data_IF_438915604654
#
_entry.id   IF_438915604654
#
_cell.length_a   1.000
_cell.length_b   1.000
_cell.length_c   1.000
_cell.angle_alpha   90.00
_cell.angle_beta   90.00
_cell.angle_gamma   90.00
#
_symmetry.space_group_name_H-M   'P 1'
#
loop_
_entity.id
_entity.type
_entity.pdbx_description
1 polymer ?
#
# COMPACT_ATOMS: atom_id res chain seq x y z
N UNK A 1 -17.28 -1.59 -3.10
CA UNK A 1 -15.57 -0.50 -2.52
C UNK A 1 -15.73 0.20 -1.44
N UNK A 2 -15.11 0.07 -0.51
CA UNK A 2 -15.17 0.64 0.72
C UNK A 2 -14.57 2.02 0.86
N UNK A 3 -14.64 3.87 1.41
CA UNK A 3 -13.90 4.24 1.88
C UNK A 3 -13.61 4.17 3.42
N UNK A 4 -12.42 4.25 3.88
CA UNK A 4 -11.65 4.20 5.16
C UNK A 4 -11.66 5.54 5.66
N UNK A 5 -12.01 6.25 7.02
CA UNK A 5 -11.29 7.56 7.31
C UNK A 5 -10.88 6.99 8.49
N UNK A 6 -9.28 7.36 8.80
CA UNK A 6 -8.90 6.99 10.33
C UNK A 6 -8.17 8.36 10.59
N UNK A 7 -8.78 8.30 11.78
CA UNK A 7 -8.29 9.66 12.59
C UNK A 7 -7.37 9.42 13.64
N UNK A 8 -6.24 9.81 14.31
CA UNK A 8 -5.80 9.63 15.73
C UNK A 8 -4.83 10.76 15.78
N UNK A 9 -4.70 11.64 16.96
CA UNK A 9 -3.72 12.97 17.15
C UNK A 9 -1.92 10.98 17.24
N UNK A 10 -2.05 9.85 16.80
CA UNK A 10 -0.78 9.18 17.31
C UNK A 10 -0.35 8.90 15.78
N UNK A 11 0.45 8.96 15.47
CA UNK A 11 1.40 8.66 14.15
C UNK A 11 1.64 6.98 13.92
N UNK A 12 1.50 6.37 14.78
CA UNK A 12 1.90 4.92 15.04
C UNK A 12 0.49 4.07 15.37
N UNK A 13 -0.51 4.38 15.48
CA UNK A 13 -2.17 4.02 15.10
C UNK A 13 -2.11 4.50 13.97
N UNK A 14 -1.99 5.76 13.28
CA UNK A 14 -2.17 5.92 12.23
C UNK A 14 -1.44 4.93 11.31
N UNK A 15 -0.22 4.52 11.24
CA UNK A 15 0.69 3.29 10.46
C UNK A 15 0.39 1.85 10.73
N UNK A 16 -0.64 1.66 11.90
CA UNK A 16 -1.47 0.33 12.50
C UNK A 16 -2.40 0.23 11.75
N UNK A 17 -3.47 1.17 11.75
CA UNK A 17 -4.53 1.03 10.67
C UNK A 17 -4.44 1.25 9.17
N UNK A 18 -3.48 2.01 8.55
CA UNK A 18 -2.89 1.32 7.49
C UNK A 18 -2.89 0.25 6.79
N UNK A 19 -1.94 -0.36 7.46
CA UNK A 19 -1.53 -2.15 7.61
C UNK A 19 -2.93 -2.77 8.15
N UNK A 20 -3.75 -2.53 8.53
CA UNK A 20 -4.82 -3.42 9.00
C UNK A 20 -5.87 -3.14 8.01
N UNK A 21 -6.35 -1.98 7.29
CA UNK A 21 -7.10 -1.67 6.32
C UNK A 21 -6.65 -1.86 4.86
N UNK A 22 -5.21 -1.95 4.34
CA UNK A 22 -5.29 -1.95 3.38
C UNK A 22 -5.95 -1.34 2.20
N UNK A 23 -5.56 -1.31 1.18
CA UNK A 23 -5.85 -0.67 0.02
C UNK A 23 -5.06 0.58 -0.42
N UNK A 24 -5.82 1.56 -1.22
CA UNK A 24 -4.96 3.15 -1.42
C UNK A 24 -5.36 3.59 -0.59
N UNK A 25 -3.83 4.66 -0.03
CA UNK A 25 -4.55 5.90 0.43
C UNK A 25 -4.11 6.83 -0.12
N UNK A 26 -5.51 7.59 -0.76
CA UNK A 26 -5.54 8.79 -1.03
C UNK A 26 -5.23 9.84 -0.83
N UNK A 27 -5.17 10.43 0.34
CA UNK A 27 -4.63 11.56 1.43
C UNK A 27 -4.44 10.47 2.83
N UNK A 28 -3.60 11.22 3.80
CA UNK A 28 -3.38 10.92 4.88
C UNK A 28 -4.54 10.76 5.98
N UNK A 29 -4.71 9.58 6.36
CA UNK A 29 -5.75 8.98 6.94
C UNK A 29 -7.23 8.40 6.58
N UNK A 30 -6.61 8.72 4.69
CA UNK A 30 -7.71 8.44 3.99
C UNK A 30 -7.96 7.61 2.93
N UNK A 31 -8.83 6.02 2.72
CA UNK A 31 -8.14 4.91 2.01
C UNK A 31 -9.34 4.40 1.45
N UNK A 32 -9.32 3.84 0.42
CA UNK A 32 -9.97 3.31 -0.53
C UNK A 32 -9.53 1.74 -0.56
N UNK A 33 -10.39 0.84 -0.62
CA UNK A 33 -9.94 -0.83 0.24
C UNK A 33 -11.51 -1.38 -0.67
N UNK A 34 -10.80 -2.40 -0.99
CA UNK A 34 -11.48 -3.47 -1.71
C UNK A 34 -11.57 -4.60 -0.62
N UNK A 35 -11.08 -4.67 0.44
CA UNK A 35 -10.94 -5.82 1.42
C UNK A 35 -12.62 -5.59 1.95
N UNK A 36 -13.20 -7.12 2.44
CA UNK A 36 -14.37 -7.33 2.95
C UNK A 36 -14.33 -6.64 4.20
N UNK A 37 -15.61 -6.60 4.25
CA UNK A 37 -16.16 -5.64 5.58
C UNK A 37 -16.38 -5.87 6.94
N UNK A 38 -16.12 -7.33 6.71
CA UNK A 38 -16.36 -8.37 8.45
C UNK A 38 -14.31 -8.56 8.24
N UNK A 39 -13.71 -8.13 7.36
CA UNK A 39 -12.42 -8.37 7.53
C UNK A 39 -11.61 -6.89 8.12
N UNK A 40 -12.28 -5.78 7.87
CA UNK A 40 -11.87 -4.78 7.80
C UNK A 40 -12.59 -4.67 9.62
N UNK A 41 -13.91 -4.61 9.63
CA UNK A 41 -14.50 -4.85 11.24
C UNK A 41 -13.46 -5.59 12.00
N UNK A 42 -12.87 -6.38 11.85
CA UNK A 42 -12.05 -7.47 12.95
C UNK A 42 -11.16 -6.80 13.12
N UNK A 43 -10.29 -6.51 11.94
CA UNK A 43 -9.27 -5.03 11.84
C UNK A 43 -9.00 -4.22 12.90
N UNK A 44 -9.88 -3.39 12.71
CA UNK A 44 -10.21 -2.05 13.22
C UNK A 44 -10.82 -2.86 14.96
N UNK A 45 -11.50 -3.28 14.90
CA UNK A 45 -12.13 -3.91 16.27
C UNK A 45 -10.62 -4.44 17.15
N UNK A 46 -9.83 -5.33 16.47
CA UNK A 46 -8.46 -5.55 16.87
C UNK A 46 -7.48 -4.37 17.47
N UNK A 47 -7.47 -3.52 17.01
CA UNK A 47 -6.65 -2.15 16.70
C UNK A 47 -8.03 -1.41 17.79
N UNK A 48 -9.06 -1.10 18.43
CA UNK A 48 -9.79 -0.92 19.72
C UNK A 48 -9.05 -1.38 20.56
N UNK A 49 -9.17 -2.54 20.54
CA UNK A 49 -8.84 -3.46 21.86
C UNK A 49 -7.58 -3.05 22.29
N UNK A 50 -6.51 -3.02 21.23
CA UNK A 50 -5.13 -2.56 21.76
C UNK A 50 -5.31 -1.24 22.87
N UNK A 51 -5.68 -0.14 21.88
CA UNK A 51 -5.95 0.78 21.97
C UNK A 51 -6.28 1.20 23.47
N UNK A 52 -7.45 0.50 23.97
CA UNK A 52 -7.75 0.57 25.04
C UNK A 52 -7.34 0.11 26.62
N UNK A 53 -6.46 -1.07 25.83
CA UNK A 53 -5.87 -1.84 26.73
C UNK A 53 -4.43 -1.11 27.04
N UNK A 54 -4.13 0.14 26.15
CA UNK A 54 -3.41 1.12 26.22
C UNK A 54 -3.54 2.12 27.45
N UNK A 55 -5.25 2.76 27.55
CA UNK A 55 -5.58 3.65 28.10
C UNK A 55 -6.07 3.21 29.60
N UNK A 56 -6.01 1.36 29.75
CA UNK A 56 -6.57 0.98 30.95
C UNK A 56 -5.29 1.04 31.78
N UNK A 57 -4.10 0.70 31.26
CA UNK A 57 -2.65 0.61 32.02
C UNK A 57 -1.63 1.66 32.07
N UNK A 58 -1.95 2.45 31.23
CA UNK A 58 -1.53 4.01 31.42
C UNK A 58 -2.10 5.30 31.95
N UNK A 59 -3.56 4.77 31.80
CA UNK A 59 -4.56 5.84 32.54
C UNK A 59 -4.51 6.86 31.33
N UNK A 60 -4.05 6.56 30.41
CA UNK A 60 -4.19 7.69 28.93
C UNK A 60 -3.87 6.85 27.86
N UNK A 61 -4.06 7.14 26.79
CA UNK A 61 -3.78 7.02 25.52
C UNK A 61 -3.92 7.49 24.05
N UNK A 62 -4.09 7.48 23.11
CA UNK A 62 -4.45 7.96 21.97
C UNK A 62 -5.42 7.69 21.76
N UNK A 63 -6.03 8.84 21.16
CA UNK A 63 -7.08 8.99 20.29
C UNK A 63 -7.49 7.99 18.66
N UNK A 64 -8.15 7.43 18.59
CA UNK A 64 -8.60 6.83 17.37
C UNK A 64 -10.17 6.84 17.07
N UNK A 65 -10.30 7.12 16.36
CA UNK A 65 -11.21 7.50 15.10
C UNK A 65 -11.65 7.07 13.67
N UNK A 66 -12.82 6.03 13.48
CA UNK A 66 -12.31 4.77 12.30
C UNK A 66 -13.95 4.81 11.88
N UNK A 67 -13.91 5.38 10.45
CA UNK A 67 -15.13 5.30 10.05
C UNK A 67 -15.04 4.57 8.46
N UNK A 68 -15.60 3.58 8.33
CA UNK A 68 -16.34 2.36 7.34
C UNK A 68 -17.44 2.40 6.33
N UNK A 69 -16.99 3.65 5.08
CA UNK A 69 -18.54 3.60 4.69
C UNK A 69 -18.82 3.06 3.07
N UNK A 70 -19.38 2.35 3.06
CA UNK A 70 -19.95 1.47 1.46
C UNK A 70 -20.11 2.67 0.58
N UNK A 71 -19.13 2.82 -0.38
CA UNK A 71 -19.30 3.69 -1.37
C UNK A 71 -20.52 2.85 -2.73
N UNK A 72 -20.94 3.70 -3.43
CA UNK A 72 -22.12 3.55 -4.51
C UNK A 72 -21.01 4.18 -6.15
N UNK A 73 -21.21 3.66 -7.05
CA UNK A 73 -20.63 3.26 -8.29
C UNK A 73 -20.49 5.07 -8.36
N UNK A 74 -21.50 5.83 -7.88
CA UNK A 74 -21.97 7.08 -8.46
C UNK A 74 -20.40 8.11 -7.10
N UNK A 75 -20.72 7.85 -6.06
CA UNK A 75 -19.08 8.02 -5.60
C UNK A 75 -18.12 7.80 -5.93
N UNK A 76 -18.29 6.62 -5.77
CA UNK A 76 -16.35 6.06 -6.49
C UNK A 76 -15.90 6.81 -7.72
N UNK A 77 -16.90 6.85 -8.63
CA UNK A 77 -16.44 7.69 -9.89
C UNK A 77 -15.93 9.15 -9.34
N UNK A 78 -16.56 9.66 -8.40
CA UNK A 78 -16.16 11.06 -7.94
C UNK A 78 -14.72 10.60 -7.56
N UNK A 79 -14.49 9.67 -6.63
CA UNK A 79 -12.79 9.56 -6.33
C UNK A 79 -11.74 8.81 -7.29
N UNK A 80 -12.28 8.26 -7.97
CA UNK A 80 -11.57 8.13 -8.90
C UNK A 80 -10.25 8.57 -9.68
N UNK A 81 -10.77 10.05 -10.32
CA UNK A 81 -9.38 10.81 -10.42
C UNK A 81 -8.18 10.93 -9.24
N UNK A 82 -8.90 10.59 -7.94
CA UNK A 82 -7.71 10.64 -6.77
C UNK A 82 -7.23 9.56 -6.86
N UNK A 83 -7.69 8.49 -7.09
CA UNK A 83 -6.79 7.19 -7.15
C UNK A 83 -5.89 7.29 -7.99
N UNK A 84 -6.57 7.18 -9.28
CA UNK A 84 -5.63 7.71 -10.67
C UNK A 84 -4.35 8.07 -10.32
N UNK A 85 -4.40 9.32 -9.87
CA UNK A 85 -3.27 10.15 -9.25
C UNK A 85 -2.32 9.48 -8.92
N UNK A 86 -2.72 8.64 -7.29
CA UNK A 86 -1.99 8.32 -6.92
C UNK A 86 -1.68 6.97 -7.13
N UNK A 87 -2.36 6.22 -8.41
CA UNK A 87 -2.03 5.19 -8.90
C UNK A 87 -0.77 5.33 -10.21
N UNK A 88 -1.07 6.57 -10.82
CA UNK A 88 0.15 7.04 -11.85
C UNK A 88 1.37 7.22 -10.88
N UNK A 89 1.71 8.15 -9.15
CA UNK A 89 2.56 8.20 -9.07
C UNK A 89 3.31 7.34 -8.70
N UNK A 90 2.48 6.26 -7.84
CA UNK A 90 3.24 4.85 -7.38
C UNK A 90 4.12 4.16 -8.39
N UNK A 91 3.52 4.23 -9.39
CA UNK A 91 3.62 3.43 -10.53
C UNK A 91 5.13 3.82 -11.13
N UNK A 92 5.06 5.37 -11.66
CA UNK A 92 6.95 6.20 -12.06
C UNK A 92 7.62 5.77 -10.69
N UNK A 93 6.93 6.22 -10.02
CA UNK A 93 8.17 5.67 -8.53
C UNK A 93 8.61 4.38 -8.83
N UNK A 94 8.07 3.89 -8.68
CA UNK A 94 8.15 2.01 -8.86
C UNK A 94 8.99 1.88 -9.94
N UNK A 95 8.83 2.73 -11.32
CA UNK A 95 9.56 2.21 -12.26
C UNK A 95 11.27 2.84 -12.18
N UNK A 96 11.25 3.81 -11.84
CA UNK A 96 12.41 4.47 -11.11
C UNK A 96 13.17 3.63 -10.16
N UNK A 97 12.58 3.04 -9.45
CA UNK A 97 13.20 2.11 -8.70
C UNK A 97 14.02 1.14 -9.03
N UNK A 98 12.78 0.23 -9.63
CA UNK A 98 13.11 -0.78 -10.44
C UNK A 98 14.48 -0.53 -11.61
N UNK A 99 14.59 0.68 -11.94
CA UNK A 99 16.05 0.79 -12.77
C UNK A 99 17.02 1.06 -11.99
N UNK A 100 16.83 1.40 -10.98
CA UNK A 100 18.00 1.62 -9.73
C UNK A 100 18.19 0.23 -9.40
N UNK A 101 17.77 -0.74 -9.11
CA UNK A 101 17.47 -2.05 -8.72
C UNK A 101 18.30 -2.64 -9.90
N UNK A 102 18.03 -2.81 -10.56
CA UNK A 102 18.35 -3.13 -11.93
C UNK A 102 19.95 -2.67 -12.23
N UNK A 103 20.22 -1.35 -12.22
CA UNK A 103 21.79 -1.06 -11.97
C UNK A 103 22.36 -1.50 -10.64
N UNK A 104 22.06 -1.51 -10.18
CA UNK A 104 22.86 -2.33 -8.48
C UNK A 104 23.14 -3.76 -8.42
N UNK A 105 22.29 -4.31 -9.40
CA UNK A 105 22.57 -5.75 -9.87
C UNK A 105 23.41 -6.17 -10.65
N UNK A 106 23.47 -5.19 -11.74
CA UNK A 106 24.59 -5.02 -12.64
C UNK A 106 25.59 -5.12 -12.82
N UNK A 107 25.54 -3.88 -11.72
CA UNK A 107 26.78 -3.43 -11.15
C UNK A 107 27.54 -4.20 -10.08
N UNK A 108 27.48 -4.91 -9.77
CA UNK A 108 28.04 -6.08 -8.97
C UNK A 108 28.58 -5.40 -7.66
N UNK A 109 28.41 -4.40 -7.56
CA UNK A 109 28.67 -3.19 -6.41
C UNK A 109 28.00 -3.56 -5.61
N UNK A 110 27.14 -4.05 -4.77
CA UNK A 110 26.05 -4.55 -4.05
C UNK A 110 26.11 -6.02 -3.82
N UNK A 111 26.63 -7.26 -3.26
CA UNK A 111 26.29 -8.02 -2.93
C UNK A 111 25.86 -8.73 -1.81
N UNK A 112 25.00 -9.43 -2.09
CA UNK A 112 24.19 -10.48 -0.56
C UNK A 112 23.15 -9.80 -0.57
N UNK A 113 22.91 -9.98 1.20
CA UNK A 113 21.07 -10.02 1.63
C UNK A 113 20.35 -8.63 1.30
N UNK A 114 21.31 -7.49 1.33
CA UNK A 114 20.54 -6.39 0.93
C UNK A 114 19.64 -6.12 -0.17
N UNK A 115 20.46 -6.71 -1.38
CA UNK A 115 19.80 -6.58 -3.11
C UNK A 115 18.64 -7.50 -2.71
N UNK A 116 18.78 -9.01 -2.13
CA UNK A 116 17.82 -9.80 -2.11
C UNK A 116 16.61 -9.12 -1.59
N UNK A 117 16.72 -8.42 0.01
CA UNK A 117 15.63 -7.52 0.74
C UNK A 117 15.10 -6.31 -0.49
N UNK A 118 15.77 -5.69 -1.13
CA UNK A 118 15.11 -4.69 -2.11
C UNK A 118 14.31 -5.49 -3.33
N UNK A 119 14.98 -6.37 -3.18
CA UNK A 119 14.07 -7.25 -4.39
C UNK A 119 13.12 -7.55 -4.34
N UNK A 120 12.96 -7.98 -2.67
CA UNK A 120 11.76 -8.36 -1.99
C UNK A 120 10.42 -7.49 -1.68
N UNK A 121 11.19 -5.98 -1.31
CA UNK A 121 10.21 -4.96 -1.51
C UNK A 121 9.72 -4.55 -2.54
N UNK A 122 10.83 -4.53 -3.79
CA UNK A 122 10.23 -3.90 -4.97
C UNK A 122 8.75 -4.53 -5.38
N UNK A 123 9.07 -6.19 -5.91
CA UNK A 123 8.04 -7.10 -5.86
C UNK A 123 6.87 -7.16 -5.23
N UNK A 124 6.93 -6.83 -3.61
CA UNK A 124 5.74 -7.22 -2.74
C UNK A 124 4.89 -4.82 -3.25
N UNK A 125 5.72 -4.26 -3.67
CA UNK A 125 5.14 -2.89 -4.08
C UNK A 125 4.37 -3.08 -5.31
N UNK A 126 5.03 -4.02 -6.44
CA UNK A 126 4.78 -4.07 -7.51
C UNK A 126 3.45 -4.73 -7.60
N UNK A 127 3.31 -5.85 -6.89
CA UNK A 127 2.19 -6.53 -6.77
C UNK A 127 1.07 -5.62 -6.15
N UNK A 128 1.48 -5.18 -4.67
CA UNK A 128 0.06 -4.26 -4.71
C UNK A 128 0.03 -3.31 -5.37
N UNK A 129 0.33 -3.00 -6.32
CA UNK A 129 0.11 -1.86 -7.20
C UNK A 129 -0.95 -2.37 -8.75
N UNK A 130 -0.57 -3.41 -8.71
CA UNK A 130 -1.32 -4.65 -10.03
C UNK A 130 -2.39 -4.85 -9.49
N UNK A 131 -2.92 -5.24 -8.01
CA UNK A 131 -4.02 -5.63 -7.35
C UNK A 131 -5.08 -4.10 -7.11
N UNK A 132 -4.34 -2.69 -6.73
CA UNK A 132 -4.75 -2.04 -6.73
C UNK A 132 -5.47 -1.69 -8.14
N UNK A 133 -4.35 -1.56 -9.29
CA UNK A 133 -5.24 -1.69 -10.97
C UNK A 133 -6.02 -2.27 -11.24
N UNK A 134 -5.93 -3.93 -10.66
CA UNK A 134 -7.53 -4.53 -11.45
C UNK A 134 -8.69 -4.40 -10.20
N UNK A 135 -8.37 -3.92 -9.13
CA UNK A 135 -9.81 -3.67 -7.70
C UNK A 135 -10.29 -2.60 -7.91
N UNK A 136 -9.52 -1.48 -8.94
CA UNK A 136 -10.03 0.02 -9.11
C UNK A 136 -10.42 0.17 -10.00
N UNK A 137 -9.79 -0.82 -11.40
CA UNK A 137 -10.17 -0.27 -12.72
C UNK A 137 -9.39 0.72 -13.05
N UNK A 138 -8.30 0.76 -12.68
CA UNK A 138 -7.66 2.13 -12.81
C UNK A 138 -5.66 1.39 -13.51
N UNK A 139 -5.99 1.28 -14.80
CA UNK A 139 -4.56 0.81 -15.22
C UNK A 139 -3.30 2.24 -15.54
N UNK A 140 -2.41 2.39 -14.96
CA UNK A 140 -1.46 3.43 -15.12
C UNK A 140 -0.81 3.80 -16.30
N UNK A 141 -0.83 4.71 -16.88
CA UNK A 141 -0.17 5.05 -17.89
C UNK A 141 1.24 4.59 -18.23
N UNK A 142 2.10 3.96 -16.89
CA UNK A 142 3.64 2.97 -18.01
C UNK A 142 2.84 1.75 -17.14
N UNK A 143 2.41 1.43 -17.41
CA UNK A 143 1.99 -0.18 -16.85
C UNK A 143 2.91 -0.77 -17.95
N UNK A 144 2.77 -0.84 -19.20
CA UNK A 144 3.53 -1.80 -20.23
C UNK A 144 4.70 -1.40 -19.75
N UNK A 145 5.75 -0.08 -19.44
CA UNK A 145 6.99 -0.33 -19.29
C UNK A 145 7.73 -0.93 -17.87
N UNK A 146 6.35 -1.09 -16.84
CA UNK A 146 6.52 -1.68 -15.83
C UNK A 146 6.79 -3.03 -15.81
N UNK A 147 5.55 -3.78 -16.86
CA UNK A 147 5.74 -4.96 -16.66
C UNK A 147 6.96 -5.87 -17.58
N UNK A 148 7.36 -4.57 -18.79
CA UNK A 148 9.05 -5.24 -19.13
C UNK A 148 10.10 -5.11 -18.31
N UNK A 149 10.50 -4.00 -17.34
CA UNK A 149 11.25 -3.89 -16.76
C UNK A 149 11.09 -4.89 -15.39
N UNK A 150 9.72 -5.31 -15.18
CA UNK A 150 9.70 -6.45 -14.17
C UNK A 150 10.49 -7.50 -14.22
N UNK A 151 10.13 -7.76 -15.83
CA UNK A 151 10.61 -9.24 -16.56
C UNK A 151 12.11 -9.07 -16.35
N UNK A 152 13.13 -8.07 -16.86
CA UNK A 152 14.33 -7.95 -16.39
C UNK A 152 14.59 -8.07 -14.95
N UNK A 153 13.56 -7.39 -14.28
CA UNK A 153 14.06 -7.51 -12.35
C UNK A 153 14.35 -8.66 -12.24
N UNK A 154 13.14 -9.44 -12.76
CA UNK A 154 12.94 -11.07 -12.21
C UNK A 154 14.17 -11.76 -12.81
N UNK A 155 14.03 -11.44 -13.96
CA UNK A 155 15.85 -12.41 -14.66
C UNK A 155 16.70 -12.15 -13.84
N UNK A 156 16.96 -10.96 -13.57
CA UNK A 156 18.43 -10.32 -13.24
C UNK A 156 18.34 -11.29 -11.38
N UNK A 157 17.31 -10.83 -10.95
CA UNK A 157 17.31 -11.39 -9.40
C UNK A 157 17.40 -12.96 -9.36
N UNK A 158 17.37 -13.90 -10.80
CA UNK A 158 17.21 -15.22 -10.60
C UNK A 158 18.48 -16.03 -10.77
N UNK A 159 19.43 -14.67 -10.93
CA UNK A 159 20.84 -14.99 -11.30
C UNK A 159 21.91 -15.19 -10.23
N UNK A 160 21.57 -14.15 -9.86
CA UNK A 160 21.92 -13.60 -8.14
C UNK A 160 21.70 -15.11 -7.27
N UNK A 161 20.66 -15.95 -7.29
CA UNK A 161 20.56 -17.34 -6.51
C UNK A 161 21.94 -18.20 -6.78
#
# INVERSE_FOLDING_TARGET
>A
MLLVVVKSDSEEVVKRARRAVGGLELLPGLYLTWTPRERLAKAVEALKREIIKRWDAEGRGPTLEVAVLPLTEEQYRELRPMARAVIEEAAESLLAEMDRLLEAMRSGKRRGEGLLGWYRDVASRYQKLVDASVALDIEPTVMGRLREKWKEVSLEAGRLR
#
